data_IF_053229083333
#
_entry.id   IF_053229083333
#
_cell.length_a   1.000
_cell.length_b   1.000
_cell.length_c   1.000
_cell.angle_alpha   90.00
_cell.angle_beta   90.00
_cell.angle_gamma   90.00
#
_symmetry.space_group_name_H-M   'P 1'
#
loop_
_entity.id
_entity.type
_entity.pdbx_description
1 polymer ?
#
# COMPACT_ATOMS: atom_id res chain seq x y z
N UNK A 1 2.33 6.49 9.74
CA UNK A 1 2.38 7.08 11.07
C UNK A 1 1.97 6.40 11.86
N UNK A 2 1.53 5.15 12.04
CA UNK A 2 1.16 4.21 13.58
C UNK A 2 2.20 3.30 13.27
N UNK A 3 2.01 2.67 12.07
CA UNK A 3 2.90 1.08 11.57
C UNK A 3 4.68 1.31 11.38
N UNK A 4 5.11 1.63 12.46
CA UNK A 4 6.74 1.89 12.29
C UNK A 4 6.87 0.82 11.40
N UNK A 5 7.79 1.02 10.12
CA UNK A 5 8.41 -0.03 9.58
C UNK A 5 9.94 0.82 8.57
N UNK A 6 10.58 0.00 9.35
CA UNK A 6 12.13 -0.17 8.41
C UNK A 6 11.84 -0.38 6.96
N UNK A 7 12.61 0.05 6.73
CA UNK A 7 13.12 -0.50 5.02
C UNK A 7 14.65 -1.26 5.04
N UNK A 8 14.63 -1.95 4.16
CA UNK A 8 15.99 -2.73 4.33
C UNK A 8 17.13 -2.16 3.84
N UNK A 9 16.92 -0.79 2.52
CA UNK A 9 18.25 0.07 2.65
C UNK A 9 18.62 0.87 3.69
N UNK A 10 18.02 1.28 4.59
CA UNK A 10 18.79 2.08 5.48
C UNK A 10 18.56 1.45 6.94
N UNK A 11 17.92 0.18 6.75
CA UNK A 11 17.60 -0.81 8.31
C UNK A 11 19.55 -1.73 8.14
N UNK A 12 20.08 -2.23 7.02
CA UNK A 12 21.14 -2.13 6.80
C UNK A 12 22.25 -1.89 7.82
N UNK A 13 22.29 -0.18 7.67
CA UNK A 13 23.58 0.41 8.16
C UNK A 13 23.05 0.87 9.79
N UNK A 14 21.74 0.71 10.29
CA UNK A 14 21.30 1.29 11.76
C UNK A 14 21.13 0.17 12.33
N UNK A 15 20.82 -1.27 12.01
CA UNK A 15 20.73 -2.54 12.91
C UNK A 15 21.86 -2.89 13.51
N UNK A 16 22.12 -3.08 14.60
CA UNK A 16 23.46 -3.63 15.76
C UNK A 16 23.96 -4.83 15.46
N UNK A 17 22.82 -5.16 14.44
CA UNK A 17 23.39 -7.28 13.48
C UNK A 17 24.94 -6.74 13.28
N UNK A 18 24.82 -5.87 11.83
CA UNK A 18 25.93 -5.72 11.25
C UNK A 18 27.30 -4.76 12.04
N UNK A 19 27.34 -4.98 13.71
CA UNK A 19 28.21 -3.60 14.52
C UNK A 19 29.28 -4.31 14.17
N UNK A 20 29.69 -5.54 14.07
CA UNK A 20 30.96 -6.52 14.03
C UNK A 20 31.18 -7.46 12.61
N UNK A 21 30.65 -7.42 12.02
CA UNK A 21 30.70 -7.53 10.44
C UNK A 21 30.95 -6.66 9.66
N UNK A 22 31.00 -6.67 8.10
CA UNK A 22 30.65 -5.83 7.33
C UNK A 22 29.16 -6.02 6.56
N UNK A 23 29.00 -5.12 6.89
CA UNK A 23 27.43 -4.47 6.53
C UNK A 23 27.37 -5.19 4.78
N UNK A 24 25.98 -5.63 4.47
CA UNK A 24 26.02 -6.00 3.14
C UNK A 24 25.28 -4.87 2.30
N UNK A 25 26.19 -5.39 1.09
CA UNK A 25 25.74 -3.60 -0.08
C UNK A 25 24.61 -4.23 -0.98
N UNK A 26 23.58 -3.42 -0.63
CA UNK A 26 21.96 -3.01 -0.95
C UNK A 26 22.30 -2.18 -2.45
N UNK A 27 22.53 -2.74 -3.60
CA UNK A 27 22.17 -1.97 -4.84
C UNK A 27 20.83 -1.00 -4.63
N UNK A 28 20.75 0.46 -4.77
CA UNK A 28 19.55 0.90 -4.75
C UNK A 28 19.31 1.44 -6.16
N UNK A 29 18.08 1.55 -6.97
CA UNK A 29 17.62 1.83 -8.07
C UNK A 29 16.75 3.77 -7.21
N UNK A 30 16.34 4.11 -8.73
CA UNK A 30 15.77 5.85 -8.57
C UNK A 30 14.36 5.14 -7.37
N UNK A 31 14.19 4.03 -7.61
CA UNK A 31 12.74 3.60 -6.76
C UNK A 31 12.53 3.22 -5.75
N UNK A 32 14.35 2.81 -5.26
CA UNK A 32 14.39 2.29 -3.72
C UNK A 32 13.80 3.35 -2.21
N UNK A 33 14.48 4.55 -2.81
CA UNK A 33 14.66 5.78 -1.61
C UNK A 33 13.06 6.30 -1.57
N UNK A 34 11.77 5.62 -1.31
CA UNK A 34 10.31 5.97 -0.67
C UNK A 34 10.85 6.21 0.48
N UNK A 35 10.10 7.68 0.96
CA UNK A 35 9.52 8.40 2.15
C UNK A 35 8.84 8.48 2.58
N UNK A 36 8.08 7.31 2.71
CA UNK A 36 7.06 6.42 4.02
C UNK A 36 7.73 5.29 4.34
N UNK A 37 6.75 5.05 5.73
CA UNK A 37 7.14 3.53 6.93
C UNK A 37 7.08 2.47 5.49
N UNK A 38 7.59 1.42 5.72
CA UNK A 38 7.88 0.37 4.97
C UNK A 38 6.26 -0.81 5.22
N UNK A 39 5.81 -0.27 6.08
CA UNK A 39 4.70 -1.36 6.85
C UNK A 39 3.57 -0.50 6.57
N UNK A 40 2.39 -1.35 6.04
CA UNK A 40 2.24 -2.73 4.75
C UNK A 40 3.04 -2.06 4.18
N UNK A 41 3.41 -3.12 2.71
CA UNK A 41 3.78 -2.51 1.63
C UNK A 41 2.48 -1.84 0.91
N UNK A 42 2.17 -0.61 0.56
CA UNK A 42 1.20 -0.22 -0.08
C UNK A 42 0.91 -0.73 -1.25
N UNK A 43 2.14 -0.78 -2.37
CA UNK A 43 2.14 -1.49 -3.74
C UNK A 43 1.24 -2.97 -3.76
N UNK A 44 1.75 -3.74 -2.95
CA UNK A 44 1.29 -5.05 -2.44
C UNK A 44 -0.32 -4.45 -2.32
N UNK A 45 -0.35 -3.87 -1.56
CA UNK A 45 -2.00 -3.88 -1.10
C UNK A 45 -3.11 -3.56 -1.91
N UNK A 46 -2.41 -2.09 -2.85
CA UNK A 46 -2.60 -1.32 -3.91
C UNK A 46 -3.41 -2.47 -4.88
N UNK A 47 -2.47 -3.81 -5.21
CA UNK A 47 -2.61 -4.70 -6.36
C UNK A 47 -3.68 -6.00 -5.32
N UNK A 48 -3.45 -6.02 -4.26
CA UNK A 48 -4.17 -7.08 -3.78
C UNK A 48 -5.66 -6.64 -3.89
N UNK A 49 -6.06 -5.15 -3.16
CA UNK A 49 -7.34 -4.65 -3.07
C UNK A 49 -8.37 -4.59 -4.77
N UNK A 50 -7.54 -4.48 -5.84
CA UNK A 50 -7.49 -4.04 -7.19
C UNK A 50 -7.91 -5.67 -7.85
N UNK A 51 -6.63 -6.12 -7.38
CA UNK A 51 -6.87 -7.82 -7.98
C UNK A 51 -8.01 -8.50 -8.15
N UNK A 52 -8.39 -8.27 -6.55
CA UNK A 52 -9.31 -9.30 -6.06
C UNK A 52 -10.44 -8.77 -5.86
N UNK A 53 -10.55 -7.13 -6.07
CA UNK A 53 -12.17 -6.67 -6.62
C UNK A 53 -12.31 -7.32 -8.03
N UNK A 54 -11.70 -7.15 -8.68
CA UNK A 54 -11.98 -7.45 -10.37
C UNK A 54 -12.31 -9.10 -10.52
N UNK A 55 -11.67 -10.24 -9.41
CA UNK A 55 -11.28 -11.47 -9.55
C UNK A 55 -13.09 -11.51 -8.98
N UNK A 56 -12.88 -11.57 -7.94
CA UNK A 56 -14.92 -10.98 -7.20
C UNK A 56 -15.54 -11.09 -7.99
N UNK A 57 -15.78 -9.74 -8.61
CA UNK A 57 -16.91 -9.09 -9.56
C UNK A 57 -16.94 -9.83 -10.58
N UNK A 58 -16.21 -10.16 -11.39
CA UNK A 58 -16.08 -11.45 -12.68
C UNK A 58 -16.53 -12.82 -12.20
N UNK A 59 -16.28 -13.24 -11.74
CA UNK A 59 -16.81 -14.78 -11.09
C UNK A 59 -17.88 -14.26 -10.75
N UNK A 60 -18.72 -13.04 -9.83
CA UNK A 60 -20.17 -12.72 -9.49
C UNK A 60 -21.25 -12.88 -10.79
N UNK A 61 -20.64 -12.18 -11.68
CA UNK A 61 -20.81 -12.17 -13.40
C UNK A 61 -20.68 -13.12 -13.60
N UNK A 62 -20.15 -13.85 -13.81
CA UNK A 62 -20.21 -14.80 -15.22
C UNK A 62 -20.62 -16.18 -14.62
N UNK A 63 -20.63 -16.62 -13.05
CA UNK A 63 -21.46 -18.07 -12.57
C UNK A 63 -22.68 -17.54 -12.13
N UNK A 64 -23.26 -16.12 -12.00
CA UNK A 64 -24.81 -15.79 -11.63
C UNK A 64 -25.38 -16.07 -13.00
N UNK A 65 -25.14 -16.39 -14.16
CA UNK A 65 -25.47 -16.86 -15.41
C UNK A 65 -26.01 -18.34 -15.14
N UNK A 66 -27.07 -18.58 -15.17
CA UNK A 66 -28.03 -20.00 -14.87
C UNK A 66 -27.38 -21.02 -15.43
N UNK A 67 -26.54 -20.82 -17.11
CA UNK A 67 -25.96 -22.13 -17.89
C UNK A 67 -24.79 -22.53 -17.46
N UNK A 68 -23.76 -21.70 -16.43
CA UNK A 68 -22.48 -22.24 -16.96
C UNK A 68 -22.17 -23.26 -16.30
N UNK A 69 -22.30 -24.21 -16.67
CA UNK A 69 -21.39 -25.82 -16.59
C UNK A 69 -20.35 -25.49 -15.36
N UNK A 70 -20.95 -27.07 -14.55
CA UNK A 70 -20.02 -26.99 -12.91
C UNK A 70 -18.23 -27.15 -13.65
N UNK A 71 -18.17 -27.59 -14.79
CA UNK A 71 -16.69 -27.96 -15.36
C UNK A 71 -16.14 -26.61 -15.80
N UNK A 72 -16.78 -25.77 -16.46
CA UNK A 72 -16.02 -24.98 -16.76
C UNK A 72 -16.31 -23.23 -15.39
N UNK A 73 -17.40 -23.77 -14.60
CA UNK A 73 -17.24 -22.99 -13.39
C UNK A 73 -15.65 -22.66 -12.95
N UNK A 74 -15.43 -24.21 -12.33
CA UNK A 74 -13.79 -24.44 -11.90
C UNK A 74 -13.12 -23.97 -12.52
N UNK A 75 -12.90 -24.20 -13.94
CA UNK A 75 -11.73 -23.79 -14.16
C UNK A 75 -11.74 -22.31 -14.87
N UNK A 76 -12.89 -21.48 -14.61
CA UNK A 76 -12.73 -20.26 -14.57
C UNK A 76 -12.01 -19.94 -13.15
N UNK A 77 -12.57 -20.65 -12.19
CA UNK A 77 -11.85 -20.26 -10.88
C UNK A 77 -11.00 -20.10 -10.53
N UNK A 78 -10.29 -21.45 -10.85
CA UNK A 78 -9.14 -21.62 -11.09
C UNK A 78 -8.09 -20.85 -11.87
N UNK A 79 -8.09 -20.14 -12.94
CA UNK A 79 -7.85 -19.56 -14.00
C UNK A 79 -7.46 -18.07 -13.34
N UNK A 80 -8.37 -17.51 -12.82
CA UNK A 80 -8.56 -15.57 -12.09
C UNK A 80 -7.79 -16.60 -11.13
N UNK A 81 -8.16 -16.81 -10.15
CA UNK A 81 -7.46 -16.82 -8.81
C UNK A 81 -5.85 -17.16 -9.26
N UNK A 82 -5.37 -18.19 -9.97
CA UNK A 82 -4.38 -18.48 -10.55
C UNK A 82 -3.38 -17.09 -10.43
N UNK A 83 -4.22 -16.48 -11.87
CA UNK A 83 -3.58 -14.87 -12.57
C UNK A 83 -3.47 -13.73 -11.33
N UNK A 84 -4.61 -14.26 -10.41
CA UNK A 84 -4.46 -12.95 -9.09
C UNK A 84 -3.20 -13.59 -8.58
N UNK A 85 -2.79 -14.62 -7.99
CA UNK A 85 -1.76 -14.96 -7.43
C UNK A 85 -0.09 -14.79 -8.15
N UNK A 86 -0.54 -14.98 -9.40
CA UNK A 86 0.84 -14.87 -10.00
C UNK A 86 1.35 -13.34 -9.95
N UNK A 87 0.15 -12.29 -10.11
CA UNK A 87 0.38 -10.76 -10.42
C UNK A 87 0.95 -10.47 -8.89
N UNK A 88 0.58 -10.80 -7.85
CA UNK A 88 0.76 -10.79 -6.18
C UNK A 88 2.37 -11.87 -6.11
N UNK A 89 2.69 -12.48 -6.56
CA UNK A 89 3.88 -12.90 -6.52
C UNK A 89 4.95 -11.96 -7.15
N UNK A 90 4.47 -11.62 -8.26
CA UNK A 90 5.46 -10.78 -9.57
C UNK A 90 5.78 -9.40 -8.31
N UNK A 91 4.46 -8.58 -8.02
CA UNK A 91 4.83 -7.56 -7.21
C UNK A 91 5.13 -7.35 -5.55
N UNK A 92 5.05 -8.73 -5.49
CA UNK A 92 5.89 -9.14 -4.09
C UNK A 92 7.73 -9.32 -3.98
N UNK A 93 7.82 -9.98 -5.32
CA UNK A 93 8.99 -10.06 -5.59
C UNK A 93 9.60 -8.82 -6.32
N UNK A 94 8.87 -8.00 -7.20
CA UNK A 94 9.91 -6.49 -7.14
C UNK A 94 10.15 -6.02 -6.41
N UNK A 95 9.44 -5.73 -5.29
CA UNK A 95 9.43 -5.14 -3.93
C UNK A 95 10.64 -5.46 -2.76
N UNK A 96 10.69 -6.81 -3.22
CA UNK A 96 11.58 -7.62 -2.01
C UNK A 96 12.81 -7.14 -2.71
N UNK A 97 12.96 -7.86 -4.38
CA UNK A 97 14.31 -7.66 -5.13
C UNK A 97 14.72 -6.06 -4.58
N UNK A 98 14.36 -4.87 -5.00
CA UNK A 98 14.70 -3.38 -5.03
C UNK A 98 15.22 -3.35 -3.95
N UNK A 99 14.87 -4.36 -2.65
CA UNK A 99 15.32 -3.68 -1.22
C UNK A 99 14.63 -2.64 -0.68
N UNK A 100 13.18 -2.49 -1.16
CA UNK A 100 12.19 -1.75 -0.56
C UNK A 100 11.65 -1.99 0.55
N UNK A 101 10.95 -3.58 0.26
CA UNK A 101 9.80 -3.96 1.58
C UNK A 101 10.99 -5.11 2.00
N UNK A 102 10.76 -5.77 3.48
CA UNK A 102 10.87 -6.92 4.08
C UNK A 102 9.66 -8.22 3.55
N UNK A 103 9.87 -9.12 3.35
CA UNK A 103 8.67 -9.88 3.24
C UNK A 103 7.47 -9.92 3.84
N UNK A 104 7.87 -9.87 5.33
CA UNK A 104 6.49 -9.78 6.26
C UNK A 104 5.71 -8.84 5.81
N UNK A 105 6.62 -7.05 5.01
CA UNK A 105 5.18 -6.24 4.85
C UNK A 105 4.86 -6.19 3.71
N UNK A 106 5.02 -7.06 2.89
CA UNK A 106 4.45 -7.19 1.26
C UNK A 106 3.56 -8.61 1.78
N UNK A 107 3.86 -9.57 2.44
CA UNK A 107 2.48 -10.37 3.11
C UNK A 107 1.54 -9.19 3.60
N UNK A 108 2.07 -9.05 4.48
CA UNK A 108 0.70 -7.87 5.38
C UNK A 108 0.42 -6.93 4.17
N UNK A 109 0.78 -6.49 3.49
CA UNK A 109 -0.19 -5.67 2.59
C UNK A 109 -0.50 -6.52 1.35
N UNK A 110 -0.55 -7.44 0.88
CA UNK A 110 -1.89 -8.41 0.49
C UNK A 110 -2.86 -8.76 1.31
N UNK A 111 -2.74 -9.28 2.24
CA UNK A 111 -3.63 -9.17 3.01
C UNK A 111 -4.53 -8.10 3.70
N UNK A 112 -4.00 -7.10 3.96
CA UNK A 112 -4.78 -5.79 3.77
C UNK A 112 -5.52 -5.62 2.72
N UNK A 113 -5.09 -5.84 1.74
CA UNK A 113 -5.47 -5.47 0.73
C UNK A 113 -7.09 -6.34 0.29
N UNK A 114 -5.99 -7.17 0.71
CA UNK A 114 -7.78 -8.60 0.12
C UNK A 114 -9.02 -8.34 1.42
N UNK A 115 -8.77 -7.86 2.68
CA UNK A 115 -9.62 -7.22 3.56
C UNK A 115 -10.41 -6.27 2.92
N UNK A 116 -9.35 -4.77 3.00
CA UNK A 116 -10.11 -3.82 2.05
C UNK A 116 -10.93 -4.15 1.31
N UNK A 117 -10.82 -4.74 0.12
CA UNK A 117 -11.55 -5.02 -0.95
C UNK A 117 -12.91 -5.50 -0.75
N UNK A 118 -12.76 -6.78 0.37
CA UNK A 118 -14.10 -7.43 0.63
C UNK A 118 -14.83 -6.82 1.91
N UNK A 119 -14.03 -6.07 2.79
CA UNK A 119 -15.23 -4.63 3.04
C UNK A 119 -15.90 -3.52 2.17
N UNK A 120 -14.96 -3.35 1.09
CA UNK A 120 -16.08 -2.44 0.46
C UNK A 120 -17.00 -3.13 -0.40
N UNK A 121 -16.65 -4.05 -1.15
CA UNK A 121 -17.70 -4.98 -1.68
C UNK A 121 -18.95 -5.76 -0.97
N UNK A 122 -18.71 -5.49 0.06
CA UNK A 122 -20.33 -5.65 1.04
C UNK A 122 -20.79 -4.41 1.09
N UNK A 123 -20.65 -3.21 1.29
CA UNK A 123 -20.63 -1.97 1.42
C UNK A 123 -21.61 -1.21 0.45
N UNK A 124 -23.15 -1.54 0.07
CA UNK A 124 -23.73 -1.53 -1.04
C UNK A 124 -24.13 0.02 -1.25
N UNK A 125 -24.04 0.60 -0.28
CA UNK A 125 -24.22 2.31 0.42
C UNK A 125 -23.75 3.04 -0.71
N UNK A 126 -22.62 2.62 -0.80
CA UNK A 126 -21.11 3.67 -2.39
C UNK A 126 -22.26 3.81 -3.09
N UNK A 127 -23.03 2.96 -3.67
CA UNK A 127 -23.88 2.78 -5.06
C UNK A 127 -24.66 3.97 -5.14
N UNK A 128 -25.24 4.12 -4.07
CA UNK A 128 -26.52 5.13 -4.08
C UNK A 128 -26.09 6.72 -3.25
N UNK A 129 -24.43 6.75 -2.85
CA UNK A 129 -23.99 8.13 -1.58
C UNK A 129 -24.78 9.02 -2.93
N UNK A 130 -25.03 10.21 -2.33
CA UNK A 130 -25.57 11.35 -2.69
C UNK A 130 -23.95 12.66 -2.98
N UNK A 131 -24.31 13.19 -3.51
CA UNK A 131 -23.01 14.38 -4.07
C UNK A 131 -22.62 14.47 -2.33
N UNK A 132 -23.62 15.25 -1.79
CA UNK A 132 -23.79 16.07 -0.15
C UNK A 132 -23.36 15.12 0.58
N UNK A 133 -23.37 13.77 0.28
CA UNK A 133 -23.01 12.53 1.17
C UNK A 133 -21.23 12.26 1.11
N UNK A 134 -20.93 12.12 -0.37
CA UNK A 134 -19.39 12.10 -0.86
C UNK A 134 -18.86 13.40 -0.10
N UNK A 135 -19.42 15.05 -0.02
CA UNK A 135 -18.61 15.55 0.05
C UNK A 135 -18.44 15.95 1.87
N UNK A 136 -19.52 15.74 2.37
CA UNK A 136 -19.29 15.40 3.60
C UNK A 136 -18.53 14.31 4.41
N UNK A 137 -18.55 13.26 3.62
CA UNK A 137 -17.53 12.03 3.97
C UNK A 137 -15.87 12.37 3.79
N UNK A 138 -15.75 13.16 2.39
CA UNK A 138 -14.38 13.50 2.17
C UNK A 138 -13.48 14.62 3.32
N UNK A 139 -14.50 15.59 3.45
CA UNK A 139 -14.34 16.69 4.34
C UNK A 139 -14.43 15.86 6.23
N UNK A 140 -15.19 15.32 6.43
CA UNK A 140 -14.77 14.41 7.81
C UNK A 140 -13.19 13.59 7.88
N UNK A 141 -13.26 13.09 6.90
CA UNK A 141 -11.61 12.31 6.32
C UNK A 141 -10.71 13.38 6.75
N UNK A 142 -10.80 14.68 5.99
CA UNK A 142 -9.48 15.51 6.05
C UNK A 142 -9.48 15.73 7.36
N UNK A 143 -10.62 16.65 7.97
CA UNK A 143 -10.34 16.78 9.51
C UNK A 143 -9.76 15.94 10.42
N UNK A 144 -10.58 14.82 9.63
CA UNK A 144 -9.95 13.22 10.62
C UNK A 144 -8.00 13.31 10.62
N UNK A 145 -7.74 13.46 9.71
CA UNK A 145 -6.75 13.14 9.24
C UNK A 145 -5.44 14.48 9.85
N UNK A 146 -5.96 15.59 9.47
CA UNK A 146 -5.52 16.69 10.03
C UNK A 146 -5.53 16.70 11.53
N UNK A 147 -6.46 16.30 12.48
CA UNK A 147 -6.47 16.10 13.58
C UNK A 147 -5.54 15.11 13.85
N UNK A 148 -5.64 13.86 13.26
CA UNK A 148 -4.76 12.83 13.81
C UNK A 148 -3.58 12.99 14.07
N UNK A 149 -3.09 13.86 12.13
CA UNK A 149 -1.43 14.42 12.42
C UNK A 149 -1.29 15.54 13.47
N UNK A 150 -2.34 16.61 13.39
CA UNK A 150 -1.59 17.61 14.92
C UNK A 150 -1.95 16.66 16.04
N UNK A 151 -2.65 15.90 16.41
CA UNK A 151 -2.64 15.14 17.49
C UNK A 151 -0.88 14.34 17.95
N UNK A 152 -0.68 13.23 17.08
CA UNK A 152 0.55 12.68 16.74
C UNK A 152 2.02 13.44 17.19
N UNK A 153 1.85 15.09 16.12
CA UNK A 153 2.75 16.21 16.67
C UNK A 153 2.69 16.33 18.07
N UNK A 154 1.42 16.82 18.51
CA UNK A 154 1.41 16.83 20.12
C UNK A 154 2.04 16.34 21.23
N UNK A 155 1.90 14.50 20.76
CA UNK A 155 2.13 13.55 21.61
C UNK A 155 3.94 13.69 21.42
N UNK A 156 4.26 13.99 20.77
CA UNK A 156 6.11 14.04 20.10
C UNK A 156 5.85 13.35 19.27
N UNK A 157 4.99 12.42 18.67
CA UNK A 157 5.48 11.32 17.44
C UNK A 157 6.55 11.87 16.27
N UNK A 158 7.67 11.63 16.11
CA UNK A 158 8.34 12.20 14.83
C UNK A 158 7.73 11.87 13.72
N UNK A 159 7.31 12.89 12.87
CA UNK A 159 6.82 12.59 11.63
C UNK A 159 7.61 12.78 10.65
N UNK A 160 8.73 12.74 10.27
CA UNK A 160 9.83 13.03 9.63
C UNK A 160 10.82 11.76 9.30
N UNK A 161 10.79 11.20 10.46
CA UNK A 161 11.61 10.05 10.71
C UNK A 161 12.22 9.27 10.02
N UNK A 162 10.87 9.20 9.07
CA UNK A 162 11.28 8.26 7.63
C UNK A 162 12.34 9.35 6.47
N UNK A 163 11.52 10.28 6.28
CA UNK A 163 12.34 11.19 5.60
C UNK A 163 13.82 11.16 5.44
N UNK A 164 14.22 11.65 6.75
CA UNK A 164 15.25 11.67 7.80
C UNK A 164 16.43 10.52 7.19
N UNK A 165 16.11 9.35 7.52
CA UNK A 165 16.45 8.16 7.11
C UNK A 165 16.96 7.92 5.62
N UNK A 166 15.54 8.34 4.91
CA UNK A 166 15.69 8.24 3.31
C UNK A 166 16.63 9.44 3.00
N UNK A 167 16.87 10.39 3.47
CA UNK A 167 17.92 11.67 3.21
C UNK A 167 18.94 11.10 3.41
N UNK A 168 19.50 10.64 4.23
CA UNK A 168 20.81 9.74 5.15
C UNK A 168 21.83 8.61 4.69
N UNK A 169 20.78 7.45 4.29
CA UNK A 169 20.79 6.72 3.60
C UNK A 169 20.53 6.17 1.67
N UNK A 170 19.83 7.14 1.40
CA UNK A 170 19.81 7.16 0.21
C UNK A 170 21.16 7.31 -0.72
N UNK A 171 21.26 6.55 -2.01
CA UNK A 171 22.63 6.70 -2.80
C UNK A 171 22.62 8.44 -3.62
N UNK A 172 21.67 8.70 -4.26
CA UNK A 172 21.62 9.80 -4.99
C UNK A 172 20.25 10.44 -3.77
N UNK A 173 20.43 12.16 -3.53
CA UNK A 173 19.19 12.86 -2.72
C UNK A 173 18.03 13.15 -4.13
N UNK A 174 18.38 13.28 -5.71
CA UNK A 174 17.55 13.33 -5.85
C UNK A 174 16.31 12.12 -6.84
N UNK A 175 16.53 11.12 -5.95
CA UNK A 175 15.20 9.74 -5.39
C UNK A 175 14.83 10.04 -4.41
N UNK A 176 15.19 10.68 -3.72
CA UNK A 176 14.53 11.27 -2.14
C UNK A 176 13.30 12.01 -2.86
N UNK A 177 11.82 11.61 -3.73
CA UNK A 177 10.59 12.75 -3.42
C UNK A 177 9.98 13.00 -2.42
N UNK A 178 9.97 13.90 -1.81
CA UNK A 178 9.12 14.64 -1.29
C UNK A 178 7.62 14.45 -1.12
N UNK A 179 7.07 14.76 -2.09
CA UNK A 179 5.61 14.42 -2.39
C UNK A 179 4.86 13.07 -2.52
N UNK A 180 6.01 12.22 -2.08
CA UNK A 180 5.76 10.59 -2.43
C UNK A 180 5.12 10.49 -0.40
N UNK A 181 5.36 11.94 0.33
CA UNK A 181 5.53 11.52 1.67
C UNK A 181 3.49 11.39 2.03
N UNK A 182 3.47 10.29 3.54
CA UNK A 182 1.88 10.39 3.38
C UNK A 182 1.36 12.20 3.35
N UNK A 183 1.39 12.59 4.17
CA UNK A 183 1.07 14.19 4.02
C UNK A 183 0.92 14.90 2.91
N UNK A 184 2.05 14.61 1.97
CA UNK A 184 1.77 15.43 0.57
C UNK A 184 0.90 14.61 -0.31
N UNK A 185 0.62 13.10 -0.27
CA UNK A 185 0.12 12.49 -1.17
C UNK A 185 -2.01 12.78 -0.06
N UNK A 186 -1.50 12.85 0.66
CA UNK A 186 -3.17 13.38 1.33
C UNK A 186 -3.87 14.59 0.84
N UNK A 187 -2.84 15.99 0.54
CA UNK A 187 -2.73 16.80 0.21
C UNK A 187 -3.42 16.86 -1.62
N UNK A 188 -2.71 16.05 -1.96
CA UNK A 188 -2.41 16.07 -3.50
C UNK A 188 -4.10 15.16 -4.03
N UNK A 189 -4.55 14.23 -2.83
CA UNK A 189 -5.72 13.70 -2.76
C UNK A 189 -6.98 14.69 -3.15
N UNK A 190 -6.61 15.81 -1.98
CA UNK A 190 -7.57 16.67 -1.96
C UNK A 190 -7.21 17.65 -2.48
N UNK A 191 -6.91 18.38 -3.14
CA UNK A 191 -6.42 19.29 -4.36
C UNK A 191 -7.19 18.76 -5.31
N UNK A 192 -7.57 17.65 -5.89
CA UNK A 192 -7.93 16.87 -6.61
C UNK A 192 -9.59 17.39 -6.93
N UNK A 193 -10.28 17.52 -5.40
CA UNK A 193 -11.53 17.90 -5.40
C UNK A 193 -11.74 19.54 -4.93
N UNK A 194 -11.03 19.90 -4.99
CA UNK A 194 -10.96 21.62 -5.29
C UNK A 194 -10.91 22.39 -6.48
N UNK A 195 -9.72 21.49 -7.51
CA UNK A 195 -8.96 22.02 -8.49
C UNK A 195 -8.23 21.45 -8.87
#
# INVERSE_FOLDING_TARGET
WILFGERPYWWVHETPYYSNISVPHIEQFPVTCETGPGSPSGHAMGAAGVYYAMVTSILTIMLSRKTTDSTKALYLRGTLWTLFWTVQICVCLSRVFLAAHFPHQVIAGVITGMIVAEVFNRQRWIYYASLQRYFNITLFLLAFAVGFYILLKAVGVDLLWTLEKAQKWCVNPAWVHLDTTPFASLLRNMGTLFG
#
